data_IF_470555637422
#
_entry.id   IF_470555637422
#
_cell.length_a   1.000
_cell.length_b   1.000
_cell.length_c   1.000
_cell.angle_alpha   90.00
_cell.angle_beta   90.00
_cell.angle_gamma   90.00
#
_symmetry.space_group_name_H-M   'P 1'
#
loop_
_entity.id
_entity.type
_entity.pdbx_description
1 polymer ?
#
# COMPACT_ATOMS: atom_id res chain seq x y z
N UNK A 1 -28.44 -29.63 11.78
CA UNK A 1 -26.93 -29.96 11.26
C UNK A 1 -25.97 -29.46 12.03
N UNK A 2 -25.17 -30.83 12.77
CA UNK A 2 -23.86 -29.84 13.21
C UNK A 2 -22.93 -29.48 12.56
N UNK A 3 -22.76 -27.98 12.71
CA UNK A 3 -21.76 -27.57 12.06
C UNK A 3 -19.96 -27.41 12.73
N UNK A 4 -19.25 -28.13 11.93
CA UNK A 4 -17.95 -28.92 12.40
C UNK A 4 -17.16 -27.47 12.32
N UNK A 5 -16.43 -26.92 13.18
CA UNK A 5 -15.50 -26.00 13.13
C UNK A 5 -14.11 -26.30 13.43
N UNK A 6 -13.32 -26.22 12.57
CA UNK A 6 -12.37 -26.64 12.67
C UNK A 6 -11.21 -26.19 13.84
N UNK A 7 -10.66 -26.91 15.21
CA UNK A 7 -10.12 -26.33 16.05
C UNK A 7 -8.93 -26.14 15.89
N UNK A 8 -8.87 -24.64 15.70
CA UNK A 8 -7.43 -24.49 15.86
C UNK A 8 -6.75 -23.12 17.35
N UNK A 9 -5.95 -23.63 18.05
CA UNK A 9 -5.38 -22.67 18.59
C UNK A 9 -5.12 -21.23 18.07
N UNK A 10 -5.37 -19.82 18.67
CA UNK A 10 -5.59 -18.91 18.23
C UNK A 10 -3.81 -18.49 17.74
N UNK A 11 -3.21 -18.93 18.29
CA UNK A 11 -1.85 -18.55 17.93
C UNK A 11 -1.43 -18.89 16.64
N UNK A 12 -2.31 -20.14 16.05
CA UNK A 12 -2.30 -21.14 14.95
C UNK A 12 -2.98 -20.78 13.58
N UNK A 13 -3.85 -19.51 14.01
CA UNK A 13 -5.04 -19.48 13.41
C UNK A 13 -4.69 -17.84 11.49
N UNK A 14 -3.64 -17.80 11.80
CA UNK A 14 -2.68 -16.91 10.49
C UNK A 14 -1.99 -18.17 9.94
N UNK A 15 -1.38 -18.94 10.52
CA UNK A 15 -0.57 -19.55 9.60
C UNK A 15 -1.42 -20.67 9.11
N UNK A 16 -2.75 -21.09 9.78
CA UNK A 16 -3.44 -21.99 9.17
C UNK A 16 -3.99 -21.28 8.16
N UNK A 17 -4.62 -20.22 7.69
CA UNK A 17 -5.09 -19.37 6.95
C UNK A 17 -4.37 -19.47 5.25
N UNK A 18 -2.45 -19.01 5.92
CA UNK A 18 -1.60 -19.18 5.06
C UNK A 18 -1.29 -20.61 4.25
N UNK A 19 -1.59 -21.41 4.93
CA UNK A 19 -1.66 -22.93 4.37
C UNK A 19 -3.11 -22.85 3.61
N UNK A 20 -4.12 -22.84 3.98
CA UNK A 20 -5.23 -22.85 3.14
C UNK A 20 -4.88 -22.47 1.89
N UNK A 21 -4.57 -20.99 1.83
CA UNK A 21 -4.17 -19.95 0.89
C UNK A 21 -3.37 -20.43 -0.36
N UNK A 22 -2.13 -21.34 0.25
CA UNK A 22 -1.17 -21.67 -0.16
C UNK A 22 -1.47 -23.32 -0.95
N UNK A 23 -2.21 -23.98 -0.49
CA UNK A 23 -3.15 -24.92 -1.07
C UNK A 23 -3.80 -24.67 -2.25
N UNK A 24 -5.05 -23.28 -1.64
CA UNK A 24 -5.52 -22.91 -2.78
C UNK A 24 -4.69 -22.47 -4.48
N UNK A 25 -3.32 -21.96 -3.65
CA UNK A 25 -2.75 -21.37 -5.16
C UNK A 25 -2.41 -22.25 -6.01
N UNK A 26 -2.18 -23.32 -5.44
CA UNK A 26 -1.84 -24.95 -6.20
C UNK A 26 -0.33 -24.46 -6.66
N UNK A 27 -0.13 -24.87 -7.76
CA UNK A 27 1.13 -24.83 -8.67
C UNK A 27 1.03 -22.81 -9.21
N UNK A 28 0.58 -22.14 -8.72
CA UNK A 28 0.81 -20.92 -9.28
C UNK A 28 2.09 -20.28 -8.73
N UNK A 29 2.88 -20.07 -9.77
CA UNK A 29 3.91 -19.08 -9.21
C UNK A 29 3.75 -17.75 -8.77
N UNK A 30 4.09 -17.28 -8.26
CA UNK A 30 4.25 -15.72 -7.64
C UNK A 30 5.75 -15.64 -7.88
N UNK A 31 5.33 -14.51 -8.52
CA UNK A 31 6.96 -13.15 -7.93
C UNK A 31 7.66 -13.80 -6.96
N UNK A 32 9.32 -14.13 -7.20
CA UNK A 32 9.91 -14.20 -6.20
C UNK A 32 10.63 -13.20 -5.57
N UNK A 33 10.14 -13.03 -3.93
CA UNK A 33 10.08 -12.30 -3.09
C UNK A 33 9.32 -11.76 -2.78
N UNK A 34 7.62 -11.49 -3.46
CA UNK A 34 6.31 -11.13 -3.44
C UNK A 34 5.69 -12.08 -2.40
N UNK A 35 5.74 -13.20 -2.39
CA UNK A 35 4.81 -14.15 -2.09
C UNK A 35 4.38 -13.30 -0.78
N UNK A 36 4.72 -13.10 0.41
CA UNK A 36 4.15 -12.97 2.00
C UNK A 36 3.33 -11.55 1.64
N UNK A 37 3.79 -10.82 0.82
CA UNK A 37 2.53 -9.46 0.22
C UNK A 37 1.88 -10.13 -0.16
N UNK A 38 1.47 -10.91 -1.40
CA UNK A 38 0.32 -11.44 -1.97
C UNK A 38 -0.82 -12.08 -1.37
N UNK A 39 -0.17 -13.06 -0.60
CA UNK A 39 -0.39 -13.74 0.46
C UNK A 39 -1.08 -13.05 1.78
N UNK A 40 -0.71 -11.90 2.28
CA UNK A 40 -1.18 -11.11 3.30
C UNK A 40 -2.30 -10.91 2.38
N UNK A 41 -2.42 -10.01 0.90
CA UNK A 41 -3.31 -8.93 0.42
C UNK A 41 -4.44 -10.32 0.59
N UNK A 42 -4.37 -11.66 -0.27
CA UNK A 42 -5.03 -12.44 -0.48
C UNK A 42 -6.25 -12.85 1.09
N UNK A 43 -5.16 -12.82 2.28
CA UNK A 43 -5.85 -13.13 3.56
C UNK A 43 -6.90 -12.37 4.10
N UNK A 44 -6.33 -10.86 3.84
CA UNK A 44 -7.14 -9.48 4.48
C UNK A 44 -8.57 -9.61 3.47
N UNK A 45 -8.64 -9.91 2.30
CA UNK A 45 -9.75 -9.65 1.28
C UNK A 45 -10.26 -11.36 0.86
N UNK A 46 -9.72 -11.97 1.38
CA UNK A 46 -10.65 -13.61 0.48
C UNK A 46 -10.25 -13.52 -1.15
N UNK A 47 -9.65 -12.52 -1.53
CA UNK A 47 -9.89 -12.39 -2.83
C UNK A 47 -8.42 -12.77 -3.84
N UNK A 48 -8.29 -14.00 -4.53
CA UNK A 48 -7.11 -14.75 -4.93
C UNK A 48 -6.95 -13.98 -6.11
N UNK A 49 -7.92 -13.31 -6.76
CA UNK A 49 -7.15 -12.27 -7.85
C UNK A 49 -5.99 -11.41 -7.50
N UNK A 50 -5.57 -11.10 -6.49
CA UNK A 50 -4.21 -10.52 -5.99
C UNK A 50 -3.23 -11.51 -6.69
N UNK A 51 -3.05 -12.72 -6.63
CA UNK A 51 -2.40 -13.08 -7.37
C UNK A 51 -1.59 -12.88 -8.39
N UNK A 52 -2.66 -12.01 -9.31
CA UNK A 52 -3.12 -12.22 -11.03
C UNK A 52 -2.41 -10.41 -10.74
N UNK A 53 -3.22 -9.55 -10.14
CA UNK A 53 -3.40 -8.48 -10.24
C UNK A 53 -2.74 -7.73 -9.49
N UNK A 54 -1.61 -8.03 -8.53
CA UNK A 54 -0.80 -7.42 -8.29
C UNK A 54 0.59 -7.08 -9.08
N UNK A 55 1.28 -6.38 -9.49
CA UNK A 55 2.24 -5.44 -10.03
C UNK A 55 2.95 -5.16 -9.64
N UNK A 56 4.56 -5.70 -9.75
CA UNK A 56 5.89 -5.09 -8.56
C UNK A 56 6.54 -4.09 -9.75
N UNK A 57 7.14 -2.81 -9.75
CA UNK A 57 8.36 -2.74 -10.68
C UNK A 57 9.46 -3.94 -10.54
N UNK A 58 10.40 -3.47 -10.76
CA UNK A 58 11.31 -4.84 -10.77
C UNK A 58 12.65 -3.82 -9.44
N UNK A 59 13.05 -4.81 -8.71
CA UNK A 59 13.50 -4.49 -7.56
C UNK A 59 12.41 -3.68 -6.37
N UNK A 60 11.33 -3.61 -6.16
CA UNK A 60 10.23 -2.60 -5.87
C UNK A 60 10.50 -3.16 -4.04
N UNK A 61 10.61 -4.20 -3.36
CA UNK A 61 10.04 -5.05 -2.30
C UNK A 61 11.92 -4.58 -1.74
N UNK A 62 12.33 -4.80 -2.08
CA UNK A 62 14.31 -4.54 -1.52
C UNK A 62 14.10 -3.13 -1.99
N UNK A 63 13.51 -2.17 -2.48
CA UNK A 63 13.95 -0.68 -2.30
C UNK A 63 13.09 -0.24 -1.46
N UNK A 64 11.68 -1.11 -1.36
CA UNK A 64 10.47 -0.74 -0.18
C UNK A 64 11.71 -0.85 1.18
N UNK A 65 11.70 -1.52 1.31
CA UNK A 65 12.81 -2.81 2.33
C UNK A 65 13.91 -1.60 3.17
N UNK A 66 14.71 -1.82 2.21
CA UNK A 66 16.32 -0.30 2.06
C UNK A 66 15.34 0.88 2.90
N UNK A 67 14.29 1.66 1.85
CA UNK A 67 14.23 2.82 2.43
C UNK A 67 13.05 2.62 3.98
N UNK A 68 12.31 2.16 3.90
CA UNK A 68 11.91 1.78 5.68
C UNK A 68 13.25 1.79 6.09
N UNK A 69 14.42 0.89 6.29
CA UNK A 69 15.30 1.22 7.29
C UNK A 69 16.12 1.82 7.47
N UNK A 70 16.33 2.93 6.31
CA UNK A 70 16.83 4.41 6.62
C UNK A 70 15.81 5.42 7.03
N UNK A 71 14.57 4.87 7.46
CA UNK A 71 13.79 6.26 8.21
C UNK A 71 12.90 6.80 7.30
N UNK A 72 12.40 5.94 5.95
CA UNK A 72 11.18 6.72 5.66
C UNK A 72 10.20 6.72 5.88
N UNK A 73 9.41 7.59 5.62
CA UNK A 73 8.09 7.63 6.04
C UNK A 73 6.95 7.19 5.66
N UNK A 74 5.94 6.62 5.87
CA UNK A 74 4.23 6.37 5.02
C UNK A 74 3.65 7.55 4.98
N UNK A 75 3.07 8.11 3.85
CA UNK A 75 1.94 9.24 3.70
C UNK A 75 0.80 8.05 2.82
N UNK A 76 -0.33 8.40 3.54
CA UNK A 76 -1.60 7.68 3.19
C UNK A 76 -2.51 8.89 2.68
N UNK A 77 -3.86 8.23 1.70
CA UNK A 77 -5.02 9.00 1.50
C UNK A 77 -6.23 8.88 2.32
N UNK A 78 -5.81 7.86 3.18
CA UNK A 78 -7.30 8.09 4.13
C UNK A 78 -6.73 7.38 5.86
N UNK A 79 -7.39 8.11 6.54
CA UNK A 79 -6.99 7.91 7.80
C UNK A 79 -7.29 6.20 8.45
N UNK A 80 -8.24 5.47 7.46
CA UNK A 80 -8.36 4.05 7.50
C UNK A 80 -6.71 3.26 7.55
N UNK A 81 -6.57 3.78 6.56
CA UNK A 81 -4.80 3.07 6.10
C UNK A 81 -3.98 3.80 6.89
N UNK A 82 -3.80 5.02 7.24
CA UNK A 82 -2.79 5.12 8.38
C UNK A 82 -3.42 4.50 9.57
N UNK A 83 -4.15 4.08 10.45
CA UNK A 83 -4.92 3.12 11.41
C UNK A 83 -4.36 1.89 11.36
N UNK A 84 -4.68 1.63 10.03
CA UNK A 84 -3.90 -0.30 10.02
C UNK A 84 -2.20 -0.37 9.97
N UNK A 85 -1.99 0.66 9.41
CA UNK A 85 -0.36 0.19 9.70
C UNK A 85 -0.04 0.31 11.13
N UNK A 86 0.98 -0.80 10.92
CA UNK A 86 1.77 -0.77 12.32
C UNK A 86 2.62 0.06 12.44
N UNK A 87 2.51 1.20 13.10
CA UNK A 87 3.65 2.26 13.39
C UNK A 87 4.41 1.90 14.73
N UNK A 88 4.50 1.44 15.46
CA UNK A 88 4.96 0.66 16.35
C UNK A 88 6.27 0.03 15.73
N UNK A 89 6.13 -0.77 14.37
CA UNK A 89 7.20 -1.88 13.79
C UNK A 89 7.78 -0.64 13.24
N UNK A 90 7.30 0.34 11.96
CA UNK A 90 7.92 1.45 11.16
C UNK A 90 8.88 2.60 12.43
N UNK A 91 8.11 2.80 13.42
CA UNK A 91 8.90 4.16 14.66
C UNK A 91 10.13 3.46 14.98
N UNK A 92 10.35 2.12 14.84
CA UNK A 92 12.02 1.56 15.03
C UNK A 92 13.01 1.77 14.05
N UNK A 93 12.45 1.62 12.49
CA UNK A 93 13.17 2.48 11.75
C UNK A 93 13.47 4.27 11.40
N UNK A 94 12.77 5.15 12.82
CA UNK A 94 12.65 6.46 12.94
C UNK A 94 11.30 6.65 11.48
N UNK A 95 10.94 5.95 11.07
CA UNK A 95 9.72 6.37 9.83
C UNK A 95 8.39 6.79 11.04
N UNK A 96 7.62 7.49 10.45
CA UNK A 96 6.36 7.88 10.74
C UNK A 96 5.25 7.90 9.80
N UNK A 97 3.97 7.79 9.99
CA UNK A 97 2.78 7.69 9.32
C UNK A 97 2.22 9.27 9.38
N UNK A 98 1.74 9.72 8.43
CA UNK A 98 1.08 11.24 7.81
C UNK A 98 -0.26 10.44 6.95
N UNK A 99 -0.83 11.18 7.54
CA UNK A 99 -1.84 11.21 6.70
C UNK A 99 -2.60 12.82 6.79
N UNK A 100 -3.17 13.43 5.49
CA UNK A 100 -3.29 15.38 5.41
C UNK A 100 -4.59 15.38 5.27
N UNK A 101 -5.05 14.10 5.38
CA UNK A 101 -6.71 14.53 4.72
C UNK A 101 -7.97 15.09 5.59
N UNK A 102 -7.73 15.03 6.92
CA UNK A 102 -8.25 16.02 7.41
C UNK A 102 -7.63 17.48 8.48
N UNK A 103 -6.90 17.96 7.40
CA UNK A 103 -5.81 18.99 7.97
C UNK A 103 -6.93 20.31 7.38
N UNK A 104 -6.94 20.81 7.85
CA UNK A 104 -7.62 22.21 7.50
C UNK A 104 -7.02 23.51 6.29
N UNK A 105 -5.62 23.37 6.36
CA UNK A 105 -5.05 24.06 5.62
C UNK A 105 -5.37 23.37 4.14
N UNK A 106 -4.95 21.86 4.28
CA UNK A 106 -5.67 21.24 2.92
C UNK A 106 -7.08 21.25 2.78
N UNK A 107 -7.58 21.08 3.21
CA UNK A 107 -8.88 21.59 3.06
C UNK A 107 -9.10 23.02 2.30
N UNK A 108 -8.42 23.86 2.82
CA UNK A 108 -8.19 25.44 2.32
C UNK A 108 -7.90 25.16 1.00
N UNK A 109 -6.40 25.05 0.82
CA UNK A 109 -6.00 24.59 -0.29
C UNK A 109 -6.71 24.33 -1.25
N UNK A 110 -7.72 23.17 -1.11
CA UNK A 110 -8.07 22.11 -2.38
C UNK A 110 -9.10 22.95 -2.52
N UNK A 111 -10.39 23.98 -1.71
CA UNK A 111 -10.87 24.85 -2.33
C UNK A 111 -10.56 26.06 -3.35
N UNK A 112 -9.40 26.85 -2.75
CA UNK A 112 -8.86 27.47 -3.27
C UNK A 112 -8.29 27.09 -4.59
N UNK A 113 -7.79 26.42 -5.22
CA UNK A 113 -7.33 25.45 -6.12
C UNK A 113 -8.18 24.20 -7.25
N UNK A 114 -9.51 24.59 -6.59
CA UNK A 114 -10.76 24.00 -7.51
C UNK A 114 -10.31 22.12 -7.39
N UNK A 115 -9.65 22.06 -6.85
CA UNK A 115 -8.72 20.11 -6.57
C UNK A 115 -9.26 19.33 -5.27
N UNK A 116 -9.21 18.44 -5.14
CA UNK A 116 -9.33 17.42 -4.25
C UNK A 116 -8.70 17.28 -3.28
N UNK A 117 -9.37 17.24 -2.01
CA UNK A 117 -8.66 17.20 -1.03
C UNK A 117 -7.56 15.82 -1.11
N UNK A 118 -7.07 15.24 -1.89
CA UNK A 118 -6.33 13.94 -1.98
C UNK A 118 -5.31 14.79 -2.94
N UNK A 119 -5.64 15.47 -3.67
CA UNK A 119 -4.42 16.19 -4.60
C UNK A 119 -3.85 17.16 -3.37
N UNK A 120 -4.53 18.25 -2.61
CA UNK A 120 -3.93 18.83 -2.37
C UNK A 120 -3.25 18.33 -0.80
N UNK A 121 -3.16 17.72 -0.21
CA UNK A 121 -2.80 15.94 0.55
C UNK A 121 -1.46 16.09 -0.19
N UNK A 122 -0.97 15.46 -1.39
CA UNK A 122 0.26 15.02 -2.08
C UNK A 122 0.70 16.41 -2.25
N UNK A 123 0.60 17.58 -2.41
CA UNK A 123 1.29 18.56 -2.44
C UNK A 123 2.05 18.98 -1.36
N UNK A 124 0.79 18.90 -0.50
CA UNK A 124 1.34 19.16 1.32
C UNK A 124 2.50 18.00 1.47
N UNK A 125 2.36 16.32 1.09
CA UNK A 125 2.88 15.44 1.24
C UNK A 125 4.69 15.50 0.67
N UNK A 126 4.42 16.40 -0.49
CA UNK A 126 5.59 16.77 -1.54
C UNK A 126 6.65 18.10 -0.78
N UNK A 127 6.36 18.89 0.23
CA UNK A 127 7.45 19.73 1.37
C UNK A 127 7.56 19.28 2.29
N UNK A 128 7.42 17.98 2.53
CA UNK A 128 8.48 17.50 3.69
C UNK A 128 9.66 16.77 3.04
N UNK A 129 10.44 17.45 4.02
CA UNK A 129 11.95 16.94 3.70
C UNK A 129 12.16 15.68 4.27
N UNK A 130 11.98 14.67 3.92
CA UNK A 130 11.87 12.99 4.11
C UNK A 130 11.85 11.91 2.75
N UNK A 131 12.13 10.89 3.16
CA UNK A 131 11.98 9.92 2.62
C UNK A 131 10.81 9.60 2.45
N UNK A 132 9.93 9.41 1.31
CA UNK A 132 8.44 9.16 1.56
C UNK A 132 8.16 8.14 0.65
N UNK A 133 7.23 6.97 1.18
CA UNK A 133 6.29 5.84 0.67
C UNK A 133 4.93 6.40 0.62
N UNK A 134 4.26 6.55 -0.45
CA UNK A 134 2.82 6.47 -0.45
C UNK A 134 2.05 5.75 -0.38
N UNK A 135 0.81 5.40 0.31
CA UNK A 135 -0.06 4.19 0.39
C UNK A 135 -1.51 5.09 0.17
N UNK A 136 -1.55 4.57 -1.21
CA UNK A 136 -2.62 4.99 -1.62
C UNK A 136 -3.88 3.73 -1.70
N UNK A 137 -4.84 4.15 -0.94
CA UNK A 137 -6.02 3.23 -0.88
C UNK A 137 -7.68 3.38 -1.52
N UNK A 138 -7.33 4.67 -1.70
CA UNK A 138 -8.86 4.91 -1.93
C UNK A 138 -9.15 6.09 -2.93
N UNK A 139 -8.27 7.11 -3.28
CA UNK A 139 -8.49 8.33 -3.73
C UNK A 139 -7.12 8.79 -5.50
N UNK A 140 -8.00 7.72 -6.54
CA UNK A 140 -6.81 7.83 -7.83
C UNK A 140 -6.47 9.49 -8.02
N UNK A 141 -7.00 10.37 -7.65
CA UNK A 141 -6.55 11.90 -8.02
C UNK A 141 -5.27 12.37 -6.92
N UNK A 142 -5.02 10.89 -5.74
CA UNK A 142 -3.96 11.05 -5.09
C UNK A 142 -2.90 10.69 -6.26
N UNK A 143 -3.07 9.66 -6.61
CA UNK A 143 -2.41 8.38 -7.54
C UNK A 143 -1.83 9.52 -8.81
N UNK A 144 -2.45 10.53 -9.36
CA UNK A 144 -2.70 11.31 -10.65
C UNK A 144 -1.61 12.80 -10.19
N UNK A 145 -2.05 13.51 -8.72
CA UNK A 145 -1.05 14.28 -8.37
C UNK A 145 0.19 13.96 -8.54
N UNK A 146 0.30 12.59 -7.73
CA UNK A 146 1.78 12.01 -7.47
C UNK A 146 2.96 11.67 -8.98
N UNK A 147 1.77 11.55 -9.98
CA UNK A 147 2.34 10.93 -11.40
C UNK A 147 3.23 12.54 -11.64
N UNK A 148 2.04 13.58 -11.61
CA UNK A 148 2.17 14.97 -12.05
C UNK A 148 3.57 15.77 -11.44
N UNK A 149 3.59 15.28 -10.01
CA UNK A 149 5.16 16.07 -9.50
C UNK A 149 6.12 15.19 -9.93
N UNK A 150 6.05 14.03 -10.08
CA UNK A 150 7.32 13.02 -10.19
C UNK A 150 7.61 13.71 -11.69
N UNK A 151 7.20 13.73 -12.85
CA UNK A 151 7.12 14.27 -14.09
C UNK A 151 7.39 15.84 -14.09
N UNK A 152 6.90 16.37 -13.49
CA UNK A 152 7.52 17.99 -12.78
C UNK A 152 8.83 18.18 -12.11
N UNK A 153 9.50 17.00 -11.39
CA UNK A 153 10.75 16.82 -10.77
C UNK A 153 11.16 17.60 -9.53
N UNK A 154 9.26 17.34 -8.76
CA UNK A 154 9.21 17.89 -7.53
C UNK A 154 9.32 17.01 -6.33
N UNK A 155 9.05 15.32 -7.03
CA UNK A 155 8.73 14.33 -5.77
C UNK A 155 9.43 13.26 -6.87
N UNK A 156 10.06 12.48 -5.48
CA UNK A 156 10.94 11.45 -5.78
C UNK A 156 10.40 10.23 -4.54
N UNK A 157 9.30 9.76 -5.17
CA UNK A 157 9.34 8.35 -3.57
C UNK A 157 10.14 7.51 -3.80
N UNK A 158 10.09 7.11 -2.61
CA UNK A 158 11.00 5.46 -2.74
C UNK A 158 10.17 4.29 -2.43
N UNK A 159 8.59 4.65 -2.71
CA UNK A 159 8.08 3.56 -2.91
C UNK A 159 6.47 4.28 -3.59
N UNK A 160 5.83 3.75 -4.55
CA UNK A 160 3.72 3.83 -4.37
C UNK A 160 3.51 2.77 -4.70
N UNK A 161 2.83 2.62 -3.01
CA UNK A 161 1.71 1.56 -3.55
C UNK A 161 0.31 2.08 -3.80
N UNK A 162 0.10 2.02 -5.12
CA UNK A 162 -1.18 1.94 -5.65
C UNK A 162 -2.13 1.56 -6.01
N UNK A 163 -3.05 1.42 -4.90
CA UNK A 163 -4.34 0.39 -4.54
C UNK A 163 -5.65 0.86 -4.04
N UNK A 164 -5.68 2.03 -5.16
CA UNK A 164 -7.34 2.87 -4.62
C UNK A 164 -8.22 1.42 -5.41
N UNK A 165 -9.59 1.29 -4.22
CA UNK A 165 -10.23 0.60 -5.29
C UNK A 165 -11.53 1.98 -5.82
N UNK A 166 -12.22 1.13 -6.84
CA UNK A 166 -13.35 2.16 -7.02
C UNK A 166 -13.76 1.56 -8.49
N UNK A 167 -14.20 2.83 -9.40
CA UNK A 167 -15.00 2.66 -11.05
C UNK A 167 -14.42 3.99 -11.81
N UNK A 168 -14.28 5.15 -11.26
CA UNK A 168 -13.95 6.52 -12.32
C UNK A 168 -12.21 6.55 -11.82
N UNK A 169 -11.75 6.93 -12.94
CA UNK A 169 -10.35 6.72 -13.41
C UNK A 169 -9.38 5.73 -12.46
N UNK A 170 -9.85 4.88 -11.60
CA UNK A 170 -9.20 3.84 -10.69
C UNK A 170 -8.30 3.02 -11.65
N UNK A 171 -8.59 2.92 -12.98
CA UNK A 171 -7.21 2.03 -13.82
C UNK A 171 -6.78 3.05 -14.39
N UNK A 172 -7.05 3.54 -14.94
CA UNK A 172 -6.62 5.22 -15.44
C UNK A 172 -4.89 5.64 -14.87
N UNK A 173 -5.69 5.89 -13.30
CA UNK A 173 -4.51 6.44 -12.42
C UNK A 173 -3.41 5.10 -12.03
N UNK A 174 -3.48 4.31 -11.71
CA UNK A 174 -3.00 2.64 -11.82
C UNK A 174 -2.15 2.67 -12.71
N UNK A 175 -2.57 3.14 -13.94
CA UNK A 175 -1.60 2.46 -15.24
C UNK A 175 -0.60 3.67 -15.23
N UNK A 176 -0.91 5.15 -14.97
CA UNK A 176 -0.34 6.40 -14.78
C UNK A 176 1.04 6.18 -14.01
N UNK A 177 0.82 5.50 -12.82
CA UNK A 177 2.10 4.82 -11.87
C UNK A 177 2.90 3.82 -12.36
N UNK A 178 2.28 2.89 -13.07
CA UNK A 178 3.16 1.90 -13.78
C UNK A 178 4.18 2.48 -14.78
N UNK A 179 3.78 3.67 -15.64
CA UNK A 179 5.04 4.33 -16.44
C UNK A 179 5.50 5.16 -15.53
N UNK A 180 5.81 5.56 -14.75
CA UNK A 180 6.77 6.77 -13.67
C UNK A 180 7.55 5.64 -13.15
N UNK A 181 9.01 6.62 -13.83
CA UNK A 181 10.00 6.25 -13.39
C UNK A 181 10.81 6.18 -11.95
N UNK A 182 9.27 5.38 -11.02
CA UNK A 182 9.76 5.04 -9.51
C UNK A 182 9.38 3.98 -9.31
N UNK A 183 9.92 3.22 -8.00
CA UNK A 183 9.47 1.92 -7.36
C UNK A 183 7.85 1.61 -7.39
N UNK A 184 6.95 0.83 -7.80
CA UNK A 184 6.25 0.98 -7.22
C UNK A 184 5.06 -1.13 -7.43
N UNK A 185 4.34 -0.64 -6.28
CA UNK A 185 3.50 -1.96 -6.23
C UNK A 185 1.93 -1.42 -6.61
N UNK A 186 1.59 -2.03 -7.61
CA UNK A 186 0.03 -1.65 -7.82
C UNK A 186 -1.02 -2.92 -7.92
N UNK A 187 -1.97 -2.53 -7.44
CA UNK A 187 -2.96 -4.04 -7.64
C UNK A 187 -3.65 -3.97 -9.18
N UNK A 188 -3.65 -4.00 -10.16
CA UNK A 188 -3.89 -3.64 -11.71
C UNK A 188 -5.32 -4.02 -11.51
N UNK A 189 -6.74 -3.10 -12.64
CA UNK A 189 -7.95 -3.16 -12.13
C UNK A 189 -8.97 -2.16 -11.51
N UNK A 190 -9.85 -2.56 -10.70
CA UNK A 190 -10.76 -1.86 -9.92
C UNK A 190 -10.45 -2.24 -8.43
N UNK A 191 -9.81 -3.39 -7.78
CA UNK A 191 -9.51 -3.98 -6.99
C UNK A 191 -8.94 -3.69 -6.25
N UNK A 192 -8.67 -3.11 -5.00
CA UNK A 192 -7.53 -2.50 -3.57
C UNK A 192 -8.46 -2.21 -2.24
N UNK A 193 -7.98 -0.60 -1.49
CA UNK A 193 -8.52 -0.24 -0.75
C UNK A 193 -7.68 0.34 0.34
N UNK A 194 -7.92 0.77 1.36
CA UNK A 194 -7.05 1.02 2.37
C UNK A 194 -6.55 -0.24 3.35
N UNK A 195 -7.53 -0.94 3.16
CA UNK A 195 -7.03 -2.35 4.18
C UNK A 195 -6.14 -2.68 3.56
N UNK A 196 -5.90 -3.10 1.82
CA UNK A 196 -4.85 -3.71 1.20
C UNK A 196 -3.68 -2.46 0.96
N UNK A 197 -3.94 -1.25 1.08
CA UNK A 197 -2.64 -0.20 1.12
C UNK A 197 -2.08 -0.81 2.45
N UNK A 198 -2.83 -0.52 3.72
CA UNK A 198 -2.60 -0.63 5.04
C UNK A 198 -1.50 -2.01 4.94
N UNK A 199 -2.28 -3.47 4.55
CA UNK A 199 -1.92 -4.90 4.28
C UNK A 199 -0.54 -4.57 3.75
N UNK A 200 -0.27 -4.10 2.80
CA UNK A 200 0.60 -4.14 2.00
C UNK A 200 2.07 -3.49 2.81
N UNK A 201 2.13 -2.43 3.41
CA UNK A 201 2.77 -1.51 4.21
C UNK A 201 3.60 -2.98 5.60
N UNK A 202 2.28 -2.98 5.98
CA UNK A 202 2.37 -4.60 7.07
C UNK A 202 3.54 -5.77 6.28
N UNK A 203 2.94 -6.03 5.59
CA UNK A 203 4.19 -6.98 4.91
C UNK A 203 5.46 -6.04 4.66
N UNK A 204 5.35 -5.28 4.55
CA UNK A 204 7.03 -4.91 4.29
C UNK A 204 7.84 -5.20 5.43
N UNK A 205 6.80 -4.23 6.69
CA UNK A 205 7.58 -3.99 7.62
C UNK A 205 8.05 -5.63 8.65
N UNK A 206 6.87 -6.86 8.61
CA UNK A 206 6.90 -7.83 9.04
C UNK A 206 8.57 -9.01 8.04
N UNK A 207 8.54 -8.92 6.70
CA UNK A 207 9.48 -8.90 6.14
C UNK A 207 11.00 -8.50 6.63
N UNK A 208 11.09 -6.99 7.29
CA UNK A 208 12.22 -6.64 7.97
C UNK A 208 12.55 -7.62 9.15
N UNK A 209 11.22 -7.69 9.87
CA UNK A 209 11.48 -7.66 11.61
C UNK A 209 11.16 -9.51 11.60
N UNK A 210 11.62 -10.26 10.53
CA UNK A 210 11.45 -11.97 10.17
C UNK A 210 10.25 -12.44 11.13
N UNK A 211 9.67 -11.84 11.55
CA UNK A 211 8.27 -12.04 12.10
C UNK A 211 7.53 -12.83 11.11
N UNK A 212 7.75 -14.24 11.30
CA UNK A 212 6.56 -15.03 10.73
C UNK A 212 6.50 -15.76 11.97
N UNK A 213 5.37 -14.34 12.53
CA UNK A 213 4.50 -15.19 13.83
C UNK A 213 3.14 -14.32 13.82
#
# INVERSE_FOLDING_TARGET
MKVELENVKPMDIEKRSFEIITEELGDKKLLPGTELIVKRCIHTSADFDYAENLCFSEHAVEQAIAAIKNGACIVTDTQMAKSGINKRALSRYGGEVYCFMSDEDVAELARKNGTTRATASMDKAATLDKKLIFAIGNAPTALVRLYELIEEGKLSPELIIGVPVGFVNVVQSKELIMEADVPYIVAKGRKGGSNIAACICNALLYMIDNRRD
#
